data_IF_433562074421
#
_entry.id   IF_433562074421
#
_cell.length_a   1.000
_cell.length_b   1.000
_cell.length_c   1.000
_cell.angle_alpha   90.00
_cell.angle_beta   90.00
_cell.angle_gamma   90.00
#
_symmetry.space_group_name_H-M   'P 1'
#
loop_
_entity.id
_entity.type
_entity.pdbx_description
1 polymer ?
#
# COMPACT_ATOMS: atom_id res chain seq x y z
N UNK A 1 -31.78 6.49 4.18
CA UNK A 1 -31.07 7.70 4.61
C UNK A 1 -29.43 7.13 5.23
N UNK A 2 -28.63 7.18 4.71
CA UNK A 2 -27.04 6.53 5.37
C UNK A 2 -26.97 7.27 6.43
N UNK A 3 -27.57 6.13 7.75
CA UNK A 3 -27.37 6.19 9.54
C UNK A 3 -25.65 6.97 9.68
N UNK A 4 -25.24 7.63 10.76
CA UNK A 4 -24.14 7.68 10.93
C UNK A 4 -23.24 6.50 11.56
N UNK A 5 -24.09 5.54 11.56
CA UNK A 5 -23.91 3.55 11.95
C UNK A 5 -22.54 3.24 10.49
N UNK A 6 -23.59 3.77 9.59
CA UNK A 6 -23.05 3.40 8.20
C UNK A 6 -21.87 3.71 7.83
N UNK A 7 -22.01 5.19 7.65
CA UNK A 7 -20.42 5.52 7.38
C UNK A 7 -19.65 4.86 8.30
N UNK A 8 -19.57 5.09 9.47
CA UNK A 8 -18.27 4.29 10.40
C UNK A 8 -18.01 3.29 10.14
N UNK A 9 -18.92 2.19 10.02
CA UNK A 9 -18.46 0.73 9.19
C UNK A 9 -17.46 1.37 7.93
N UNK A 10 -18.14 1.81 7.06
CA UNK A 10 -17.51 2.04 5.65
C UNK A 10 -16.07 2.90 6.02
N UNK A 11 -16.10 3.52 6.58
CA UNK A 11 -14.65 4.59 7.29
C UNK A 11 -13.85 3.29 7.93
N UNK A 12 -14.40 2.57 8.79
CA UNK A 12 -13.68 1.39 9.14
C UNK A 12 -13.08 0.35 8.57
N UNK A 13 -13.79 0.30 7.34
CA UNK A 13 -13.33 -0.70 6.13
C UNK A 13 -12.46 -0.47 5.30
N UNK A 14 -12.65 1.03 5.38
CA UNK A 14 -12.02 1.58 4.01
C UNK A 14 -10.12 1.50 5.12
N UNK A 15 -10.36 2.09 6.47
CA UNK A 15 -9.01 2.01 7.07
C UNK A 15 -8.43 0.89 6.93
N UNK A 16 -9.36 -0.31 7.27
CA UNK A 16 -8.42 -1.79 7.70
C UNK A 16 -7.72 -2.35 6.45
N UNK A 17 -8.33 -2.19 4.93
CA UNK A 17 -7.98 -2.35 3.64
C UNK A 17 -6.89 -1.56 3.32
N UNK A 18 -6.89 -0.02 3.65
CA UNK A 18 -5.71 0.25 3.75
C UNK A 18 -4.30 0.04 4.69
N UNK A 19 -4.85 -0.11 5.67
CA UNK A 19 -3.36 -1.16 6.76
C UNK A 19 -3.23 -2.16 6.25
N UNK A 20 -3.80 -3.04 5.77
CA UNK A 20 -3.74 -4.48 4.88
C UNK A 20 -3.22 -4.33 3.66
N UNK A 21 -3.09 -3.08 3.22
CA UNK A 21 -2.18 -2.86 1.60
C UNK A 21 -0.72 -2.23 2.40
N UNK A 22 -0.84 -1.50 3.36
CA UNK A 22 0.48 -1.25 3.57
C UNK A 22 1.28 -2.25 4.37
N UNK A 23 0.95 -2.97 5.13
CA UNK A 23 1.76 -4.10 5.62
C UNK A 23 1.96 -4.83 4.45
N UNK A 24 1.65 -5.13 3.48
CA UNK A 24 1.93 -6.10 2.40
C UNK A 24 3.04 -5.36 1.94
N UNK A 25 2.39 -4.16 1.13
CA UNK A 25 3.64 -3.43 0.26
C UNK A 25 4.76 -3.31 1.46
N UNK A 26 5.00 -3.42 2.92
CA UNK A 26 6.42 -3.09 3.63
C UNK A 26 7.03 -4.40 3.60
N UNK A 27 6.58 -5.54 3.41
CA UNK A 27 6.94 -7.12 2.99
C UNK A 27 7.53 -7.28 1.50
N UNK A 28 6.82 -7.09 0.32
CA UNK A 28 7.22 -6.89 -0.56
C UNK A 28 7.90 -6.04 -1.74
N UNK A 29 7.79 -5.15 -1.19
CA UNK A 29 9.30 -3.77 -1.79
C UNK A 29 9.79 -4.34 -1.68
N UNK A 30 10.58 -3.73 -0.15
CA UNK A 30 11.70 -4.89 0.30
C UNK A 30 12.18 -6.09 -0.67
N UNK A 31 11.84 -7.35 -0.43
CA UNK A 31 11.73 -8.58 -1.30
C UNK A 31 12.00 -7.74 -3.04
N UNK A 32 11.26 -7.46 -3.60
CA UNK A 32 11.23 -7.26 -5.21
C UNK A 32 12.57 -6.19 -5.11
N UNK A 33 12.89 -5.29 -4.67
CA UNK A 33 14.13 -4.73 -4.77
C UNK A 33 15.47 -5.57 -4.50
N UNK A 34 15.44 -6.56 -3.29
CA UNK A 34 16.14 -7.37 -3.59
C UNK A 34 16.54 -8.32 -5.09
N UNK A 35 15.15 -8.39 -5.37
CA UNK A 35 15.30 -9.40 -6.69
C UNK A 35 16.09 -8.94 -8.32
N UNK A 36 16.53 -7.22 -7.67
CA UNK A 36 17.19 -6.69 -8.78
C UNK A 36 15.80 -5.62 -9.30
N UNK A 37 14.78 -5.85 -9.12
CA UNK A 37 13.63 -4.85 -9.62
C UNK A 37 13.65 -2.97 -9.16
N UNK A 38 13.62 -2.10 -9.67
CA UNK A 38 13.64 -0.86 -9.70
C UNK A 38 11.87 -0.49 -9.00
N UNK A 39 12.14 1.17 -8.25
CA UNK A 39 11.04 1.19 -7.50
C UNK A 39 10.15 1.75 -8.79
N UNK A 40 10.46 1.99 -9.91
CA UNK A 40 9.56 2.70 -11.00
C UNK A 40 8.93 1.26 -11.83
N UNK A 41 9.74 0.14 -11.49
CA UNK A 41 9.45 -1.26 -12.11
C UNK A 41 8.17 -1.92 -10.97
N UNK A 42 8.39 -1.96 -9.33
CA UNK A 42 7.45 -1.97 -8.96
C UNK A 42 5.71 -1.36 -9.03
N UNK A 43 5.99 -0.07 -9.02
CA UNK A 43 5.13 0.94 -9.24
C UNK A 43 4.49 0.65 -9.90
N UNK A 44 5.03 0.58 -11.32
CA UNK A 44 3.91 -0.23 -12.85
C UNK A 44 3.42 -1.44 -12.35
N UNK A 45 4.36 -2.61 -12.22
CA UNK A 45 3.41 -3.61 -12.05
C UNK A 45 2.56 -4.37 -10.89
N UNK A 46 2.77 -2.85 -9.70
CA UNK A 46 1.61 -2.61 -8.77
C UNK A 46 0.38 -2.54 -8.67
N UNK A 47 0.53 -1.09 -10.43
CA UNK A 47 -0.31 -0.17 -10.35
C UNK A 47 -0.39 0.90 -9.50
N UNK A 48 0.68 1.20 -8.81
CA UNK A 48 0.62 2.28 -7.76
C UNK A 48 1.36 3.63 -8.31
N UNK A 49 1.57 4.59 -7.98
CA UNK A 49 2.42 5.86 -7.88
C UNK A 49 3.74 5.40 -7.18
N UNK A 50 4.59 6.02 -8.13
CA UNK A 50 6.39 5.87 -7.49
C UNK A 50 6.10 6.02 -6.19
N UNK A 51 5.61 7.34 -5.84
CA UNK A 51 5.60 8.02 -4.27
C UNK A 51 5.16 7.18 -3.14
N UNK A 52 4.01 5.83 -3.67
CA UNK A 52 3.27 5.34 -2.71
C UNK A 52 4.80 4.12 -1.97
N UNK A 53 5.25 3.94 -3.17
CA UNK A 53 6.08 2.73 -2.93
C UNK A 53 8.15 3.22 -2.79
N UNK A 54 8.09 4.59 -3.06
CA UNK A 54 9.10 4.67 -2.51
C UNK A 54 9.28 4.91 -0.87
N UNK A 55 7.62 4.91 -0.11
CA UNK A 55 7.83 4.89 1.92
C UNK A 55 7.96 3.92 2.18
N UNK A 56 7.94 2.59 1.20
CA UNK A 56 8.89 1.27 1.65
C UNK A 56 9.43 0.82 1.41
N UNK A 57 10.81 1.68 0.91
CA UNK A 57 11.93 1.52 0.59
C UNK A 57 12.53 1.46 1.60
N UNK A 58 13.55 0.59 2.44
CA UNK A 58 14.17 0.41 3.55
C UNK A 58 15.45 1.53 3.06
N UNK A 59 15.71 2.29 4.29
CA UNK A 59 16.47 2.98 4.16
C UNK A 59 17.80 2.77 4.45
N UNK A 60 18.80 2.53 4.22
CA UNK A 60 20.01 2.42 4.46
C UNK A 60 20.47 3.01 5.51
#
# INVERSE_FOLDING_TARGET
>A
MLGLAELKQTLVYQEAQEEKQDELLGKVVPILLQTGMTVEQIATQLNLAVETIQRFVPRK
#
